data_IF_314330861681
#
_entry.id   IF_314330861681
#
_cell.length_a   1.000
_cell.length_b   1.000
_cell.length_c   1.000
_cell.angle_alpha   90.00
_cell.angle_beta   90.00
_cell.angle_gamma   90.00
#
_symmetry.space_group_name_H-M   'P 1'
#
loop_
_entity.id
_entity.type
_entity.pdbx_description
1 polymer ?
#
# COMPACT_ATOMS: atom_id res chain seq x y z
N UNK A 1 7.89 17.93 -11.37
CA UNK A 1 6.87 18.41 -11.37
C UNK A 1 5.99 16.73 -10.70
N UNK A 2 4.79 16.99 -10.68
CA UNK A 2 4.07 15.45 -9.95
C UNK A 2 2.91 15.32 -10.42
N UNK A 3 2.46 13.80 -10.96
CA UNK A 3 1.25 13.97 -11.13
C UNK A 3 -0.02 13.81 -9.90
N UNK A 4 -1.11 14.36 -10.00
CA UNK A 4 -2.28 13.73 -8.74
C UNK A 4 -1.36 14.16 -7.32
N UNK A 5 -1.71 13.49 -6.59
CA UNK A 5 -1.41 13.31 -5.26
C UNK A 5 -2.16 14.42 -4.52
N UNK A 6 -3.12 15.18 -4.39
CA UNK A 6 -3.40 16.65 -4.13
C UNK A 6 -5.00 16.41 -3.70
N UNK A 7 -4.95 16.49 -2.54
CA UNK A 7 -6.19 16.14 -1.56
C UNK A 7 -6.85 17.73 -1.19
N UNK A 8 -8.33 17.97 -0.96
CA UNK A 8 -8.77 18.96 -0.05
C UNK A 8 -7.74 19.09 1.61
N UNK A 9 -7.47 20.12 2.01
CA UNK A 9 -7.35 19.93 3.31
C UNK A 9 -8.40 20.27 4.58
N UNK A 10 -9.10 21.20 4.08
CA UNK A 10 -10.83 21.27 4.79
C UNK A 10 -11.08 20.33 4.93
N UNK A 11 -11.89 19.48 6.43
CA UNK A 11 -12.85 18.68 7.06
C UNK A 11 -11.72 17.11 6.67
N UNK A 12 -11.04 17.25 5.78
CA UNK A 12 -10.40 16.24 5.10
C UNK A 12 -8.99 15.20 6.51
N UNK A 13 -9.02 16.20 7.40
CA UNK A 13 -8.39 15.39 9.18
C UNK A 13 -9.30 14.45 9.46
N UNK A 14 -8.57 13.38 9.30
CA UNK A 14 -8.97 12.55 10.88
C UNK A 14 -8.47 12.98 12.35
N UNK A 15 -9.16 12.66 13.14
CA UNK A 15 -8.57 12.98 14.68
C UNK A 15 -7.74 11.81 15.20
N UNK A 16 -8.13 10.32 14.46
CA UNK A 16 -6.91 9.50 14.80
C UNK A 16 -6.60 9.10 13.82
N UNK A 17 -5.09 8.40 13.31
CA UNK A 17 -4.42 8.14 12.53
C UNK A 17 -5.10 6.72 11.84
N UNK A 18 -5.46 6.17 10.55
CA UNK A 18 -6.16 5.54 10.11
C UNK A 18 -5.29 4.59 9.60
N UNK A 19 -4.98 3.42 10.38
CA UNK A 19 -4.15 2.06 9.45
C UNK A 19 -5.22 1.44 8.39
N UNK A 20 -4.60 0.97 7.43
CA UNK A 20 -4.62 0.50 6.03
C UNK A 20 -4.61 -0.85 6.33
N UNK A 21 -5.26 -2.10 6.67
CA UNK A 21 -4.22 -3.14 6.44
C UNK A 21 -4.11 -3.83 5.27
N UNK A 22 -3.13 -4.80 5.32
CA UNK A 22 -2.93 -5.17 4.21
C UNK A 22 -2.54 -7.24 4.32
N UNK A 23 -3.37 -7.59 3.11
CA UNK A 23 -2.94 -8.61 2.77
C UNK A 23 -2.03 -8.80 1.96
N UNK A 24 -0.65 -9.61 2.27
CA UNK A 24 0.17 -9.56 1.64
C UNK A 24 0.51 -11.33 1.11
N UNK A 25 0.47 -11.40 -0.05
CA UNK A 25 0.58 -12.90 -0.51
C UNK A 25 1.96 -13.53 -1.35
N UNK A 26 2.74 -14.05 -1.02
CA UNK A 26 4.10 -14.65 -1.91
C UNK A 26 3.85 -15.98 -2.15
N UNK A 27 4.31 -16.20 -3.67
CA UNK A 27 3.70 -17.32 -3.75
C UNK A 27 2.90 -18.74 -3.43
N UNK A 28 1.43 -17.58 -2.87
CA UNK A 28 0.34 -18.51 -2.54
C UNK A 28 -0.01 -18.66 -0.97
N UNK A 29 1.64 -17.93 -0.58
CA UNK A 29 1.24 -18.13 1.08
C UNK A 29 0.59 -16.57 1.34
N UNK A 30 -0.17 -16.44 2.51
CA UNK A 30 -0.32 -15.19 3.12
C UNK A 30 0.91 -15.15 4.06
N UNK A 31 0.61 -14.06 4.09
CA UNK A 31 2.10 -13.27 4.72
C UNK A 31 1.92 -11.89 6.13
N UNK A 32 2.59 -11.84 6.88
CA UNK A 32 2.03 -10.63 7.95
C UNK A 32 2.68 -9.61 7.38
N UNK A 33 1.88 -8.19 7.49
CA UNK A 33 2.22 -6.88 7.41
C UNK A 33 2.54 -6.08 9.08
N UNK A 34 3.08 -5.49 9.52
CA UNK A 34 2.92 -4.74 10.26
C UNK A 34 1.57 -3.35 9.94
N UNK A 35 0.77 -3.42 11.13
CA UNK A 35 -0.35 -2.84 11.09
C UNK A 35 -0.45 -0.83 10.70
N UNK A 36 0.94 -0.80 11.10
CA UNK A 36 1.77 0.78 11.05
C UNK A 36 2.62 0.79 10.15
N UNK A 37 2.41 -0.02 8.71
CA UNK A 37 2.66 0.06 7.50
C UNK A 37 2.60 0.93 6.21
N UNK A 38 0.75 1.07 6.30
CA UNK A 38 0.29 2.07 5.62
C UNK A 38 -0.71 2.40 6.38
N UNK A 39 -0.89 3.69 6.58
CA UNK A 39 -1.68 4.82 7.08
C UNK A 39 -1.79 6.04 6.68
N UNK A 40 -2.67 6.92 7.31
CA UNK A 40 -3.13 8.28 6.78
C UNK A 40 -4.17 8.54 7.89
N UNK A 41 -3.11 9.88 7.75
CA UNK A 41 -4.79 10.90 8.78
C UNK A 41 -5.69 11.44 8.31
N UNK A 42 -6.04 11.12 6.84
CA UNK A 42 -6.67 12.03 5.34
C UNK A 42 -7.90 10.90 5.63
N UNK A 43 -9.43 11.45 5.75
CA UNK A 43 -10.43 11.10 5.22
C UNK A 43 -10.64 10.29 4.09
N UNK A 44 -10.28 11.40 3.04
CA UNK A 44 -10.03 10.80 1.82
C UNK A 44 -8.19 11.79 1.63
N UNK A 45 -8.11 10.18 1.22
CA UNK A 45 -6.47 9.92 1.18
C UNK A 45 -6.50 9.49 -0.91
N UNK A 46 -5.27 9.93 -1.21
CA UNK A 46 -5.04 9.49 -2.52
C UNK A 46 -4.41 8.14 -2.58
N UNK A 47 -4.72 7.32 -3.47
CA UNK A 47 -4.34 5.93 -4.15
C UNK A 47 -2.57 5.84 -4.03
N UNK A 48 -2.32 6.82 -4.77
CA UNK A 48 -0.75 7.23 -4.82
C UNK A 48 0.02 7.47 -2.65
N UNK A 49 -0.60 7.90 -2.15
CA UNK A 49 -0.10 8.45 -1.13
C UNK A 49 -0.02 7.01 -0.58
N UNK A 50 -1.15 6.07 -0.51
CA UNK A 50 -1.01 4.44 0.17
C UNK A 50 -0.39 3.24 -0.68
N UNK A 51 0.12 3.61 -1.84
CA UNK A 51 0.52 2.61 -3.10
C UNK A 51 2.29 3.29 -2.82
N UNK A 52 2.32 4.24 -2.25
CA UNK A 52 4.15 4.70 -2.44
C UNK A 52 4.58 4.00 -1.24
N UNK A 53 3.86 3.59 0.55
CA UNK A 53 3.93 3.35 1.82
C UNK A 53 4.35 1.95 1.27
N UNK A 54 3.14 1.55 0.82
CA UNK A 54 3.36 0.03 0.53
C UNK A 54 4.56 -0.62 -0.24
N UNK A 55 4.46 -0.11 -1.23
CA UNK A 55 5.70 -0.16 -2.42
C UNK A 55 7.33 -0.12 -1.64
N UNK A 56 7.22 1.04 -0.55
CA UNK A 56 8.66 1.55 0.29
C UNK A 56 8.73 0.19 1.23
N UNK A 57 7.64 -0.35 1.75
CA UNK A 57 7.79 -1.57 2.58
C UNK A 57 8.64 -2.61 1.40
N UNK A 58 7.76 -3.31 0.52
CA UNK A 58 8.17 -4.31 0.08
C UNK A 58 9.67 -4.12 -0.79
N UNK A 59 10.20 -2.79 -0.70
CA UNK A 59 11.28 -2.94 -1.48
C UNK A 59 12.23 -3.19 -0.15
N UNK A 60 11.95 -2.60 0.65
CA UNK A 60 12.53 -2.66 1.98
C UNK A 60 12.42 -3.92 2.69
N UNK A 61 11.83 -4.72 2.49
CA UNK A 61 11.54 -6.14 3.27
C UNK A 61 12.64 -7.26 2.27
N UNK A 62 11.37 -7.11 0.69
CA UNK A 62 11.85 -8.22 -0.51
C UNK A 62 12.39 -7.62 -1.20
N UNK A 63 13.26 -6.52 -1.58
CA UNK A 63 14.03 -6.17 -2.33
C UNK A 63 13.44 -6.24 -3.78
N UNK A 64 11.89 -5.57 -3.85
CA UNK A 64 11.44 -5.70 -4.87
C UNK A 64 11.68 -5.16 -6.20
N UNK A 65 12.58 -3.59 -5.82
CA UNK A 65 13.05 -3.42 -7.19
C UNK A 65 14.72 -4.05 -7.41
N UNK A 66 15.13 -4.57 -6.99
CA UNK A 66 16.44 -5.08 -7.55
C UNK A 66 16.64 -6.14 -8.47
N UNK A 67 16.96 -6.09 -9.68
CA UNK A 67 17.24 -6.26 -10.79
C UNK A 67 17.74 -8.06 -10.30
N UNK A 68 17.39 -9.33 -10.94
CA UNK A 68 17.73 -10.31 -11.10
C UNK A 68 19.06 -10.63 -10.52
N UNK A 69 20.29 -9.30 -11.52
CA UNK A 69 21.59 -9.24 -11.07
C UNK A 69 21.92 -9.41 -9.68
N UNK A 70 21.36 -8.39 -8.93
CA UNK A 70 21.24 -7.66 -7.79
C UNK A 70 20.65 -8.89 -6.75
N UNK A 71 20.09 -10.03 -6.71
CA UNK A 71 19.55 -10.17 -5.80
C UNK A 71 18.10 -10.74 -5.66
N UNK A 72 17.45 -9.90 -6.72
CA UNK A 72 16.47 -9.40 -7.19
C UNK A 72 15.51 -11.17 -7.59
N UNK A 73 14.30 -11.25 -6.35
CA UNK A 73 13.80 -12.88 -6.73
C UNK A 73 11.92 -12.55 -7.02
N UNK A 74 11.55 -11.45 -6.97
CA UNK A 74 9.98 -11.26 -7.11
C UNK A 74 10.12 -10.33 -8.30
N UNK A 75 9.90 -11.08 -9.52
CA UNK A 75 9.23 -10.87 -11.27
C UNK A 75 8.43 -10.08 -11.54
N UNK A 76 7.14 -10.57 -10.58
CA UNK A 76 5.54 -9.74 -10.97
C UNK A 76 5.23 -9.77 -9.42
N UNK A 77 4.01 -8.77 -9.56
CA UNK A 77 3.25 -8.02 -8.55
C UNK A 77 2.16 -7.79 -8.93
N UNK A 78 0.81 -7.35 -8.19
CA UNK A 78 -0.08 -7.11 -7.99
C UNK A 78 -0.57 -6.05 -6.54
N UNK A 79 -0.95 -4.68 -6.56
CA UNK A 79 -1.87 -4.30 -5.52
C UNK A 79 -3.10 -3.60 -6.15
N UNK A 80 -4.40 -4.38 -5.07
CA UNK A 80 -5.47 -4.16 -5.47
C UNK A 80 -5.88 -3.23 -4.24
N UNK A 81 -6.40 -2.08 -4.76
CA UNK A 81 -7.19 -1.48 -3.61
C UNK A 81 -8.78 -2.00 -3.02
N UNK A 82 -8.97 -2.63 -2.22
CA UNK A 82 -10.73 -2.99 -1.66
C UNK A 82 -11.16 -1.69 -1.21
N UNK A 83 -12.34 -1.51 -1.51
CA UNK A 83 -13.57 -0.95 -1.17
C UNK A 83 -14.61 -1.10 -0.12
N UNK A 84 -15.15 -0.76 0.84
CA UNK A 84 -16.01 -1.21 1.67
C UNK A 84 -17.27 -1.74 0.94
N UNK A 85 -17.24 -1.09 -0.33
CA UNK A 85 -18.47 -1.26 -1.25
C UNK A 85 -18.31 -2.31 -2.32
N UNK A 86 -17.26 -2.52 -2.44
CA UNK A 86 -17.23 -4.13 -3.45
C UNK A 86 -17.47 -5.60 -2.52
N UNK A 87 -18.25 -6.26 -3.28
CA UNK A 87 -18.66 -7.56 -3.06
C UNK A 87 -17.28 -8.34 -2.62
N UNK A 88 -17.13 -8.68 -0.92
CA UNK A 88 -16.39 -9.72 -1.00
C UNK A 88 -16.20 -11.25 -1.96
N UNK A 89 -15.30 -10.79 -2.59
CA UNK A 89 -15.05 -12.39 -3.44
C UNK A 89 -14.62 -13.66 -2.39
N UNK A 90 -15.52 -14.32 -2.29
CA UNK A 90 -15.43 -15.38 -1.31
C UNK A 90 -14.72 -16.64 -2.18
#
# INVERSE_FOLDING_TARGET
CMYGGVTLHDNNRLTEEKKVPINLWLDGKQNTVPLETVKTNKKNVTVQELDLQARRYLQEKYNLYNSDVFDGKVQRGLIVFHTSTEPSVN
#
